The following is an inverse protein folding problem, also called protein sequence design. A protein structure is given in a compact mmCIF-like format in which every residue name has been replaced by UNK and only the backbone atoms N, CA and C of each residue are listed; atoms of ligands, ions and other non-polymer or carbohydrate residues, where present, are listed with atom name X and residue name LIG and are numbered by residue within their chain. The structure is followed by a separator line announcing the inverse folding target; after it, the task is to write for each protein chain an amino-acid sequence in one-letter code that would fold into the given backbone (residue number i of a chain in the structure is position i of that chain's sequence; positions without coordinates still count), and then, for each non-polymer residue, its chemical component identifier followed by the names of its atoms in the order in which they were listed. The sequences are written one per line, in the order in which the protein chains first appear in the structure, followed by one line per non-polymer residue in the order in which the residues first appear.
data_IF_755556177474
#
_entry.id   IF_755556177474
#
_cell.length_a   1.000
_cell.length_b   1.000
_cell.length_c   1.000
_cell.angle_alpha   90.00
_cell.angle_beta   90.00
_cell.angle_gamma   90.00
#
_symmetry.space_group_name_H-M   'P 1'
#
loop_
_entity.id
_entity.type
_entity.pdbx_description
1 polymer ?
#
# COMPACT_ATOMS: atom_id res chain seq x y z
N UNK A 1 9.42 2.70 1.71
CA UNK A 1 8.72 3.23 0.49
C UNK A 1 8.18 2.25 -0.49
N UNK A 2 7.02 2.20 -0.86
CA UNK A 2 6.88 1.02 -1.78
C UNK A 2 6.76 1.71 -3.46
N UNK A 3 6.83 0.61 -4.41
CA UNK A 3 6.96 1.22 -5.74
C UNK A 3 5.46 1.21 -6.48
N UNK A 4 5.62 1.76 -7.24
CA UNK A 4 4.59 2.30 -8.11
C UNK A 4 3.77 0.75 -8.83
N UNK A 5 4.89 -0.51 -9.02
CA UNK A 5 4.63 -1.44 -10.10
C UNK A 5 4.09 -2.15 -9.44
N UNK A 6 3.82 -3.00 -9.87
CA UNK A 6 3.81 -4.54 -9.38
C UNK A 6 4.45 -5.58 -9.57
N UNK A 7 4.52 -6.46 -8.62
CA UNK A 7 5.47 -7.46 -8.95
C UNK A 7 4.37 -8.99 -8.86
N UNK A 8 4.13 -9.29 -9.88
CA UNK A 8 3.74 -10.69 -10.48
C UNK A 8 1.76 -10.27 -10.46
N UNK A 9 1.66 -9.15 -11.00
CA UNK A 9 -0.04 -8.46 -10.99
C UNK A 9 -0.34 -7.97 -9.87
N UNK A 10 0.62 -8.34 -8.56
CA UNK A 10 0.27 -7.60 -7.30
C UNK A 10 1.13 -5.75 -6.92
N UNK A 11 0.00 -5.08 -6.83
CA UNK A 11 0.54 -3.48 -6.65
C UNK A 11 1.43 -3.65 -5.09
N UNK A 12 2.88 -3.08 -5.49
CA UNK A 12 3.66 -3.48 -3.82
C UNK A 12 2.88 -2.99 -3.08
N UNK A 13 2.36 -1.38 -3.02
CA UNK A 13 1.56 -0.50 -2.54
C UNK A 13 0.09 -1.69 -1.76
N UNK A 14 -0.17 -2.89 -2.24
CA UNK A 14 -0.95 -3.59 -1.71
C UNK A 14 -0.46 -4.90 -1.09
N UNK A 15 0.74 -5.26 -1.80
CA UNK A 15 1.48 -6.60 -1.18
C UNK A 15 1.67 -6.54 0.03
N UNK A 16 0.69 -7.40 0.39
CA UNK A 16 1.30 -7.85 2.30
C UNK A 16 2.55 -8.63 2.13
N UNK A 17 2.87 -9.54 1.42
CA UNK A 17 3.57 -10.54 1.39
C UNK A 17 4.69 -10.13 1.40
N UNK A 18 5.45 -8.81 0.66
CA UNK A 18 6.35 -8.02 0.04
C UNK A 18 6.29 -6.85 1.81
N UNK A 19 5.23 -6.64 1.72
CA UNK A 19 5.29 -5.01 2.76
C UNK A 19 5.29 -5.75 4.32
N UNK A 20 4.36 -6.79 4.99
CA UNK A 20 4.67 -7.65 5.98
C UNK A 20 5.40 -8.77 5.89
N UNK A 21 5.54 -9.98 5.06
CA UNK A 21 5.73 -10.66 4.98
C UNK A 21 7.23 -10.63 5.18
N UNK A 22 7.68 -10.52 3.60
CA UNK A 22 9.24 -10.35 3.46
C UNK A 22 9.96 -9.30 4.51
N UNK A 23 9.47 -7.44 4.13
CA UNK A 23 10.49 -6.65 4.90
C UNK A 23 10.10 -6.60 6.56
N UNK A 24 9.00 -7.00 7.10
CA UNK A 24 8.74 -7.08 9.01
C UNK A 24 8.84 -8.55 9.42
N UNK A 25 8.28 -9.18 8.92
CA UNK A 25 8.78 -10.51 9.22
C UNK A 25 9.79 -11.08 9.31
N UNK A 26 10.27 -11.49 7.86
CA UNK A 26 11.81 -11.89 7.71
C UNK A 26 13.17 -10.88 7.45
N UNK A 27 13.17 -9.77 6.98
CA UNK A 27 14.06 -8.71 7.58
C UNK A 27 13.97 -7.91 8.80
N UNK A 28 12.89 -8.00 9.88
CA UNK A 28 13.35 -7.12 10.97
C UNK A 28 12.31 -5.62 10.54
N UNK A 29 12.23 -5.54 9.61
CA UNK A 29 12.40 -3.94 9.31
C UNK A 29 10.82 -3.67 10.51
N UNK A 30 11.18 -2.72 11.09
CA UNK A 30 10.32 -1.95 12.83
C UNK A 30 10.63 -0.32 12.40
N UNK A 31 10.89 -0.08 10.76
CA UNK A 31 10.71 1.48 10.99
C UNK A 31 8.80 1.83 9.83
N UNK A 32 8.93 3.07 9.82
CA UNK A 32 7.85 3.55 8.90
C UNK A 32 7.82 3.41 7.26
N UNK A 33 6.87 2.68 6.84
CA UNK A 33 6.70 2.55 5.37
C UNK A 33 5.60 3.84 4.83
N UNK A 34 6.07 4.80 4.46
CA UNK A 34 4.90 5.81 3.84
C UNK A 34 4.96 5.21 2.18
N UNK A 35 3.65 5.46 2.11
CA UNK A 35 3.71 5.44 0.22
C UNK A 35 4.32 6.49 -0.46
N UNK A 36 4.76 5.97 -1.96
CA UNK A 36 4.46 6.55 -2.76
C UNK A 36 3.81 7.50 -2.85
N UNK A 37 3.97 9.12 -3.77
CA UNK A 37 3.12 10.20 -4.32
C UNK A 37 1.24 9.23 -4.64
N UNK A 38 1.04 9.46 -4.15
CA UNK A 38 -0.72 9.12 -5.01
C UNK A 38 -0.61 7.19 -4.77
N UNK A 39 0.13 6.68 -4.47
CA UNK A 39 0.08 5.59 -4.30
C UNK A 39 -1.57 4.62 -4.19
N UNK A 40 -1.64 5.05 -2.98
CA UNK A 40 -2.83 4.11 -2.49
C UNK A 40 -3.85 4.68 -3.55
N UNK A 41 -4.56 5.88 -3.73
CA UNK A 41 -5.16 6.23 -5.18
C UNK A 41 -4.91 5.26 -6.47
N UNK A 42 -3.75 5.66 -6.67
CA UNK A 42 -3.48 4.63 -7.88
C UNK A 42 -3.64 2.87 -7.48
N UNK A 43 -4.12 2.36 -6.71
CA UNK A 43 -5.15 0.62 -6.55
C UNK A 43 -6.00 0.98 -7.33
N UNK A 44 -6.72 1.88 -7.38
CA UNK A 44 -8.02 2.05 -8.63
C UNK A 44 -7.64 1.63 -10.07
N UNK A 45 -6.06 2.14 -10.49
CA UNK A 45 -6.03 2.33 -11.77
C UNK A 45 -5.13 0.93 -11.67
N UNK A 46 -4.53 0.34 -11.51
CA UNK A 46 -4.07 -0.87 -11.11
C UNK A 46 -5.28 -2.30 -11.25
N UNK A 47 -6.53 -1.66 -10.99
CA UNK A 47 -7.63 -2.85 -10.99
C UNK A 47 -7.72 -3.40 -9.64
N UNK A 48 -7.20 -3.19 -8.62
CA UNK A 48 -7.26 -3.96 -7.72
C UNK A 48 -8.03 -3.34 -6.33
N UNK A 49 -8.44 -2.29 -6.73
CA UNK A 49 -9.74 -1.49 -6.11
C UNK A 49 -10.95 -1.06 -6.55
N UNK A 50 -12.06 -1.04 -6.04
CA UNK A 50 -13.27 -0.30 -6.59
C UNK A 50 -12.91 1.28 -6.62
N UNK A 51 -12.87 1.87 -4.94
CA UNK A 51 -13.27 3.39 -4.86
C UNK A 51 -11.85 3.14 -3.52
N UNK A 52 -12.07 4.52 -2.83
CA UNK A 52 -10.94 4.62 -2.27
C UNK A 52 -10.99 4.00 -0.99
N UNK A 53 -11.98 3.89 -0.41
CA UNK A 53 -12.08 2.94 1.34
C UNK A 53 -11.43 1.66 0.96
N UNK A 54 -12.00 0.87 -0.37
CA UNK A 54 -11.25 0.03 -0.61
C UNK A 54 -9.54 -0.21 -0.77
N UNK A 55 -9.37 1.01 -1.26
CA UNK A 55 -8.28 1.40 -1.84
C UNK A 55 -7.15 1.38 -0.39
N UNK A 56 -7.39 2.26 0.53
CA UNK A 56 -7.43 2.32 2.06
C UNK A 56 -7.10 1.27 2.60
N UNK A 57 -7.54 0.35 2.75
CA UNK A 57 -7.65 -1.02 3.57
C UNK A 57 -6.80 -1.98 3.41
N UNK A 58 -6.63 -2.00 1.47
CA UNK A 58 -5.49 -3.00 1.33
C UNK A 58 -4.20 -2.40 1.83
N UNK A 59 -3.78 -0.64 1.03
CA UNK A 59 -2.79 -0.66 1.96
C UNK A 59 -2.33 -0.59 2.86
N UNK A 60 -3.69 -0.29 3.86
CA UNK A 60 -3.62 -0.25 5.31
C UNK A 60 -3.29 -1.90 6.12
N UNK A 61 -3.75 -2.82 5.15
CA UNK A 61 -3.66 -4.27 5.70
C UNK A 61 -2.10 -5.10 4.87
N UNK A 62 -1.62 -4.45 3.93
CA UNK A 62 -0.43 -4.67 3.41
C UNK A 62 0.77 -4.19 4.09
N UNK A 63 0.36 -3.23 4.80
CA UNK A 63 1.76 -2.78 5.82
C UNK A 63 2.50 -1.03 5.20
N UNK A 64 1.42 -0.12 5.04
CA UNK A 64 1.90 1.13 4.47
C UNK A 64 0.95 1.88 5.84
N UNK A 65 1.89 2.88 6.73
CA UNK A 65 1.90 2.97 7.51
C UNK A 65 1.68 4.77 7.56
N UNK A 66 1.80 5.55 6.17
CA UNK A 66 1.71 7.14 6.03
C UNK A 66 0.98 7.03 4.47
N UNK A 67 -0.04 7.67 4.39
CA UNK A 67 -0.59 8.04 2.82
C UNK A 67 0.67 9.40 2.66
N UNK A 68 1.32 9.23 1.55
CA UNK A 68 1.47 10.32 0.90
C UNK A 68 0.18 10.74 -0.35
N UNK A 69 0.08 11.83 0.11
CA UNK A 69 -0.51 12.88 -0.88
C UNK A 69 -2.18 11.85 -1.49
N UNK A 70 -2.37 11.02 -1.29
CA UNK A 70 -3.83 10.46 -1.80
C UNK A 70 -4.73 10.64 -1.33
N UNK A 71 -4.81 11.10 -0.20
CA UNK A 71 -6.22 10.93 1.06
C UNK A 71 -7.04 10.29 0.96
N UNK A 72 -6.56 9.07 0.66
CA UNK A 72 -7.11 7.77 0.76
C UNK A 72 -7.58 7.16 2.42
N UNK A 73 -6.71 7.37 3.11
CA UNK A 73 -6.77 7.40 5.11
C UNK A 73 -7.59 8.40 5.40
N UNK A 74 -7.44 9.52 5.45
CA UNK A 74 -7.74 10.67 5.55
C UNK A 74 -9.58 10.22 5.31
N UNK A 75 -10.18 9.56 4.16
CA UNK A 75 -11.37 9.81 3.75
C UNK A 75 -11.87 8.33 3.68
N UNK A 76 -11.24 7.57 3.58
CA UNK A 76 -11.57 5.88 3.29
C UNK A 76 -11.20 5.33 4.49
N UNK A 77 -10.91 5.27 5.75
CA UNK A 77 -11.09 5.12 7.08
C UNK A 77 -11.66 5.73 7.97
#
# INVERSE_FOLDING_TARGET
MPAFTDIDGVPVTADRRLLTGLLREEWGFDGVVISDYTAINELRKHGVAADIPEAAALALNAGVDIDMMSRAYERGL
#
